data_IF_934386528518
#
_entry.id   IF_934386528518
#
_cell.length_a   1.000
_cell.length_b   1.000
_cell.length_c   1.000
_cell.angle_alpha   90.00
_cell.angle_beta   90.00
_cell.angle_gamma   90.00
#
_symmetry.space_group_name_H-M   'P 1'
#
loop_
_entity.id
_entity.type
_entity.pdbx_description
1 polymer ?
#
# COMPACT_ATOMS: atom_id res chain seq x y z
N UNK A 1 17.16 12.09 -7.79
CA UNK A 1 18.06 11.96 -6.35
C UNK A 1 16.89 12.27 -5.16
N UNK A 2 16.16 13.30 -5.43
CA UNK A 2 15.24 14.17 -4.49
C UNK A 2 14.09 12.86 -3.86
N UNK A 3 13.58 12.38 -5.23
CA UNK A 3 12.43 10.97 -5.04
C UNK A 3 12.77 10.09 -4.42
N UNK A 4 13.89 9.68 -4.39
CA UNK A 4 14.91 8.54 -3.39
C UNK A 4 15.23 9.12 -2.01
N UNK A 5 15.16 10.00 -1.77
CA UNK A 5 15.40 10.83 -0.19
C UNK A 5 13.76 10.64 0.60
N UNK A 6 12.94 10.94 -0.82
CA UNK A 6 11.54 10.92 0.38
C UNK A 6 11.57 10.09 -0.10
N UNK A 7 11.50 8.82 -0.69
CA UNK A 7 11.07 7.36 -0.38
C UNK A 7 11.48 6.87 1.22
N UNK A 8 12.90 7.24 0.74
CA UNK A 8 13.64 6.57 1.89
C UNK A 8 12.85 7.41 3.43
N UNK A 9 12.83 8.17 3.44
CA UNK A 9 12.10 8.74 4.71
C UNK A 9 10.58 8.03 4.53
N UNK A 10 9.95 8.20 3.78
CA UNK A 10 8.52 7.49 3.76
C UNK A 10 8.50 6.22 4.25
N UNK A 11 9.54 5.18 3.95
CA UNK A 11 10.21 4.01 4.32
C UNK A 11 10.30 4.04 5.95
N UNK A 12 11.06 4.64 6.57
CA UNK A 12 10.64 4.75 7.86
C UNK A 12 9.39 4.92 9.03
N UNK A 13 8.16 5.40 8.02
CA UNK A 13 7.14 5.50 8.83
C UNK A 13 6.17 5.03 8.38
N UNK A 14 5.84 4.63 7.18
CA UNK A 14 4.77 3.93 6.63
C UNK A 14 4.20 2.75 6.86
N UNK A 15 4.98 2.29 8.07
CA UNK A 15 4.42 0.97 8.61
C UNK A 15 3.73 1.23 9.70
N UNK A 16 3.94 2.62 10.15
CA UNK A 16 2.84 2.98 11.41
C UNK A 16 1.44 3.42 10.73
N UNK A 17 1.47 3.87 9.64
CA UNK A 17 0.14 4.11 8.19
C UNK A 17 -0.44 3.07 8.01
N UNK A 18 -0.31 1.78 7.62
CA UNK A 18 -0.49 1.08 6.57
C UNK A 18 -1.01 -0.24 7.35
N UNK A 19 -2.21 -0.88 7.15
CA UNK A 19 -2.22 -2.51 7.76
C UNK A 19 -1.05 -3.02 7.91
N UNK A 20 -1.04 -4.43 8.61
CA UNK A 20 -0.22 -5.20 8.81
C UNK A 20 -0.22 -6.20 7.34
N UNK A 21 -0.79 -6.06 7.19
CA UNK A 21 -1.78 -7.00 5.45
C UNK A 21 -1.22 -6.53 4.72
N UNK A 22 -0.63 -5.05 4.50
CA UNK A 22 -0.33 -4.55 2.99
C UNK A 22 1.59 -5.42 2.86
N UNK A 23 1.55 -6.26 2.34
CA UNK A 23 2.91 -6.90 2.14
C UNK A 23 3.81 -6.45 1.04
N UNK A 24 3.04 -6.47 0.10
CA UNK A 24 3.94 -5.67 -1.25
C UNK A 24 4.57 -3.97 -0.96
N UNK A 25 5.97 -4.44 -1.32
CA UNK A 25 6.71 -2.83 -1.62
C UNK A 25 7.03 -2.17 0.04
N UNK A 26 6.88 -3.09 1.09
CA UNK A 26 7.05 -2.11 2.73
C UNK A 26 8.10 -3.20 3.10
N UNK A 27 9.30 -2.32 3.46
CA UNK A 27 10.32 -3.38 4.32
C UNK A 27 10.32 -4.14 5.19
N UNK A 28 11.11 -5.29 5.09
CA UNK A 28 11.17 -6.23 6.34
C UNK A 28 9.01 -7.27 6.58
N UNK A 29 8.63 -6.94 5.27
CA UNK A 29 7.66 -7.73 4.64
C UNK A 29 7.57 -8.48 3.58
N UNK A 30 7.23 -9.90 3.33
CA UNK A 30 7.54 -10.49 2.71
C UNK A 30 5.79 -10.33 1.38
N UNK A 31 5.99 -10.30 0.28
CA UNK A 31 4.96 -10.03 -0.83
C UNK A 31 4.06 -12.04 -0.30
N UNK A 32 5.20 -13.30 -0.12
CA UNK A 32 4.73 -14.27 -0.07
C UNK A 32 3.72 -14.63 1.41
N UNK A 33 3.64 -13.66 2.25
CA UNK A 33 3.18 -13.95 3.48
C UNK A 33 1.81 -13.96 3.36
N UNK A 34 1.37 -12.77 2.77
CA UNK A 34 0.07 -12.10 1.88
C UNK A 34 -0.99 -13.48 0.98
N UNK A 35 0.15 -14.44 0.52
CA UNK A 35 -0.33 -15.83 -0.23
C UNK A 35 -0.73 -16.94 0.64
N UNK A 36 0.08 -17.11 1.28
CA UNK A 36 0.57 -17.83 2.05
C UNK A 36 -1.46 -17.73 3.46
N UNK A 37 -0.96 -16.64 3.79
CA UNK A 37 -2.87 -16.45 5.12
C UNK A 37 -3.90 -16.72 4.10
N UNK A 38 -3.92 -16.28 2.97
CA UNK A 38 -4.91 -16.61 1.96
C UNK A 38 -5.17 -17.61 1.49
N UNK A 39 -3.84 -18.80 0.97
CA UNK A 39 -4.14 -20.07 1.02
C UNK A 39 -4.53 -20.83 2.58
N UNK A 40 -3.85 -20.65 3.26
CA UNK A 40 -4.74 -20.94 4.99
C UNK A 40 -6.13 -20.60 4.94
N UNK A 41 -6.55 -19.40 4.65
CA UNK A 41 -8.11 -18.98 5.30
C UNK A 41 -9.04 -20.23 3.61
N UNK A 42 -8.65 -20.13 2.53
CA UNK A 42 -8.95 -21.45 1.57
C UNK A 42 -9.28 -22.54 2.65
N UNK A 43 -8.67 -23.15 2.82
CA UNK A 43 -7.95 -24.39 3.43
C UNK A 43 -8.80 -24.58 4.58
N UNK A 44 -9.11 -23.67 5.47
CA UNK A 44 -9.70 -23.65 6.90
C UNK A 44 -11.16 -23.60 6.06
N UNK A 45 -11.62 -23.13 5.12
CA UNK A 45 -13.70 -22.89 4.76
C UNK A 45 -13.84 -24.16 4.28
N UNK A 46 -11.98 -24.97 3.37
CA UNK A 46 -12.64 -26.25 3.02
C UNK A 46 -12.53 -27.37 4.03
N UNK A 47 -11.70 -27.56 5.04
CA UNK A 47 -12.23 -28.46 5.95
C UNK A 47 -13.13 -28.42 7.02
N UNK A 48 -13.46 -26.88 7.61
CA UNK A 48 -14.70 -26.61 8.04
C UNK A 48 -15.92 -26.93 7.55
N UNK A 49 -15.90 -27.08 5.78
CA UNK A 49 -17.26 -27.21 4.87
C UNK A 49 -18.38 -25.79 5.27
N UNK A 50 -17.44 -24.32 5.38
CA UNK A 50 -17.82 -22.98 4.91
C UNK A 50 -17.79 -22.74 3.51
N UNK A 51 -18.87 -22.14 3.00
CA UNK A 51 -18.76 -21.47 1.76
C UNK A 51 -17.93 -20.25 1.58
N UNK A 52 -16.89 -19.97 1.23
CA UNK A 52 -16.25 -18.86 0.95
C UNK A 52 -16.54 -18.26 -0.25
N UNK A 53 -16.33 -16.75 -0.21
CA UNK A 53 -16.25 -15.82 -1.21
C UNK A 53 -14.42 -15.54 -1.38
N UNK A 54 -14.27 -15.20 -2.25
CA UNK A 54 -13.08 -14.27 -2.60
C UNK A 54 -13.05 -13.23 -3.46
N UNK A 55 -13.42 -12.31 -3.08
CA UNK A 55 -13.25 -11.08 -3.84
C UNK A 55 -11.64 -10.49 -4.45
N UNK A 56 -11.40 -10.84 -5.58
CA UNK A 56 -10.21 -10.50 -6.44
C UNK A 56 -10.17 -9.15 -7.26
N UNK A 57 -9.46 -7.54 -6.60
CA UNK A 57 -9.59 -6.41 -7.32
C UNK A 57 -8.17 -6.25 -8.08
N UNK A 58 -7.89 -5.34 -8.99
CA UNK A 58 -6.98 -5.35 -9.53
C UNK A 58 -7.03 -3.99 -10.65
N UNK A 59 -6.01 -3.30 -10.63
CA UNK A 59 -6.08 -1.87 -11.16
C UNK A 59 -4.80 -1.63 -12.38
N UNK A 60 -5.80 -1.83 -13.35
CA UNK A 60 -4.92 -1.05 -14.33
C UNK A 60 -3.87 0.12 -14.47
N UNK A 61 -3.17 -0.13 -14.85
CA UNK A 61 -1.70 0.73 -14.87
C UNK A 61 -2.26 1.70 -13.61
N UNK A 62 -1.90 1.03 -12.28
CA UNK A 62 -1.71 2.10 -11.02
C UNK A 62 -1.04 3.08 -10.79
N UNK A 63 -0.26 3.15 -11.45
CA UNK A 63 0.45 4.75 -11.14
C UNK A 63 0.49 5.68 -12.24
N UNK A 64 0.12 5.49 -13.64
CA UNK A 64 -0.55 6.17 -14.88
C UNK A 64 -2.06 6.51 -14.00
N UNK A 65 -2.73 6.07 -13.42
CA UNK A 65 -4.38 6.58 -13.29
C UNK A 65 -4.68 6.78 -12.20
N UNK A 66 -3.70 7.06 -10.78
CA UNK A 66 -3.64 7.78 -9.94
C UNK A 66 -3.88 9.55 -10.15
N UNK A 67 -5.35 9.78 -9.19
CA UNK A 67 -5.45 11.19 -9.26
C UNK A 67 -4.52 11.33 -8.31
N UNK A 68 -3.94 13.04 -8.49
CA UNK A 68 -2.83 13.22 -8.24
C UNK A 68 -3.28 14.56 -6.38
N UNK A 69 -4.43 14.88 -6.79
CA UNK A 69 -5.09 15.40 -5.89
C UNK A 69 -5.71 14.48 -4.54
N UNK A 70 -6.14 13.78 -4.77
CA UNK A 70 -6.94 12.70 -4.32
C UNK A 70 -5.18 11.64 -3.10
N UNK A 71 -3.87 11.90 -3.87
CA UNK A 71 -2.66 11.23 -3.20
C UNK A 71 -2.45 12.26 -2.45
N UNK A 72 -2.79 13.54 -2.57
CA UNK A 72 -2.16 14.47 -1.49
C UNK A 72 -3.44 14.50 -0.35
N UNK A 73 -4.44 14.75 -0.31
CA UNK A 73 -5.81 14.50 0.24
C UNK A 73 -5.21 13.31 1.29
N UNK A 74 -4.69 12.38 0.36
CA UNK A 74 -4.54 10.74 1.48
C UNK A 74 -3.80 10.87 2.48
N UNK A 75 -2.41 11.69 1.79
CA UNK A 75 -1.26 12.08 2.45
C UNK A 75 -1.68 13.14 3.85
N UNK A 76 -2.61 13.70 3.58
CA UNK A 76 -2.92 15.02 4.73
C UNK A 76 -3.87 14.40 5.83
N UNK A 77 -4.49 12.81 5.68
CA UNK A 77 -5.28 12.05 6.22
C UNK A 77 -4.27 11.33 7.20
N UNK A 78 -3.42 11.00 6.56
CA UNK A 78 -2.12 9.97 7.17
C UNK A 78 -1.43 11.22 8.33
N UNK A 79 -1.78 12.56 8.21
CA UNK A 79 -1.21 12.91 9.41
C UNK A 79 0.72 13.94 8.26
N UNK A 80 0.69 13.39 7.24
CA UNK A 80 2.50 13.85 6.51
C UNK A 80 2.01 15.05 6.17
N UNK A 81 3.89 15.69 6.59
CA UNK A 81 3.76 17.26 6.97
C UNK A 81 3.39 17.96 5.33
N UNK A 82 2.72 19.45 5.69
CA UNK A 82 2.59 19.74 4.42
C UNK A 82 3.61 20.00 3.20
N UNK A 83 5.24 20.25 3.72
CA UNK A 83 5.94 21.11 3.19
C UNK A 83 6.43 19.32 2.43
N UNK A 84 6.96 18.37 3.38
CA UNK A 84 7.04 17.16 2.49
C UNK A 84 5.70 16.83 1.50
N UNK A 85 4.76 16.61 1.36
CA UNK A 85 3.55 16.53 0.60
C UNK A 85 3.68 17.25 -0.71
N UNK A 86 4.47 19.15 -0.57
CA UNK A 86 4.89 19.68 -1.76
C UNK A 86 5.59 19.47 -2.17
N UNK A 87 6.87 17.96 -1.70
CA UNK A 87 7.69 17.98 -2.43
C UNK A 87 7.26 16.75 -2.81
N UNK A 88 6.89 16.37 -2.89
CA UNK A 88 6.45 14.92 -3.48
C UNK A 88 5.26 15.18 -4.90
N UNK A 89 4.32 16.34 -4.18
CA UNK A 89 3.85 16.73 -5.55
C UNK A 89 4.60 17.39 -6.96
N UNK A 90 5.74 18.14 -6.17
CA UNK A 90 6.60 18.06 -7.38
C UNK A 90 7.42 16.67 -7.96
N UNK A 91 7.52 16.17 -6.84
CA UNK A 91 8.06 14.68 -7.56
C UNK A 91 7.19 13.80 -8.87
N UNK A 92 5.75 14.09 -8.60
CA UNK A 92 4.89 13.22 -9.02
C UNK A 92 3.70 13.92 -10.55
N UNK A 93 4.46 15.10 -10.51
CA UNK A 93 3.80 16.16 -11.69
C UNK A 93 4.50 16.48 -12.56
N UNK A 94 5.76 16.27 -12.41
CA UNK A 94 6.89 16.29 -13.63
C UNK A 94 7.03 15.13 -14.28
#
# INVERSE_FOLDING_TARGET
>A
ILAKVLANRLRSVIGSVISESQTAFVKDRQILDGILIANEVVDEARKSKKELMLFKVDFEKACDSVDWGYLDDAMGRMSLPTLWRKWIKECVCT
#
